data_IF_949290507892
#
_entry.id   IF_949290507892
#
_cell.length_a   1.000
_cell.length_b   1.000
_cell.length_c   1.000
_cell.angle_alpha   90.00
_cell.angle_beta   90.00
_cell.angle_gamma   90.00
#
_symmetry.space_group_name_H-M   'P 1'
#
loop_
_entity.id
_entity.type
_entity.pdbx_description
1 polymer ?
#
# COMPACT_ATOMS: atom_id res chain seq x y z
N UNK A 1 45.24 -4.39 -47.25
CA UNK A 1 43.47 -4.33 -47.24
C UNK A 1 43.07 -4.96 -48.50
N UNK A 2 42.00 -6.18 -48.06
CA UNK A 2 40.57 -6.51 -48.57
C UNK A 2 39.91 -7.27 -47.29
N UNK A 3 38.51 -6.76 -47.88
CA UNK A 3 37.97 -7.08 -46.38
C UNK A 3 36.75 -8.75 -46.89
N UNK A 4 37.41 -10.16 -46.45
CA UNK A 4 36.66 -11.20 -46.25
C UNK A 4 35.08 -11.30 -45.83
N UNK A 5 33.73 -10.62 -46.21
CA UNK A 5 32.74 -10.58 -45.90
C UNK A 5 32.06 -11.65 -45.35
N UNK A 6 31.68 -11.65 -44.16
CA UNK A 6 30.53 -13.17 -43.52
C UNK A 6 29.45 -12.04 -43.94
N UNK A 7 29.31 -13.42 -44.77
CA UNK A 7 27.52 -13.69 -44.57
C UNK A 7 26.95 -14.31 -44.06
N UNK A 8 25.86 -13.67 -43.85
CA UNK A 8 24.87 -13.80 -42.52
C UNK A 8 23.77 -14.36 -43.30
N UNK A 9 23.71 -15.44 -42.60
CA UNK A 9 22.71 -16.66 -42.70
C UNK A 9 21.35 -16.50 -41.78
N UNK A 10 20.43 -16.53 -42.11
CA UNK A 10 19.06 -16.67 -41.64
C UNK A 10 18.53 -17.74 -41.19
N UNK A 11 18.25 -17.64 -39.94
CA UNK A 11 17.48 -18.68 -39.37
C UNK A 11 15.92 -18.66 -39.11
N UNK A 12 14.95 -18.49 -39.65
CA UNK A 12 13.93 -18.11 -38.99
C UNK A 12 13.27 -19.91 -38.71
N UNK A 13 12.76 -19.37 -37.25
CA UNK A 13 11.86 -20.58 -36.57
C UNK A 13 10.72 -19.72 -36.14
N UNK A 14 9.79 -20.13 -37.03
CA UNK A 14 7.83 -20.39 -36.68
C UNK A 14 7.77 -22.44 -36.39
N UNK A 15 6.00 -22.34 -36.37
CA UNK A 15 5.53 -23.10 -35.56
C UNK A 15 5.74 -23.52 -34.41
N UNK A 16 4.61 -23.71 -33.50
CA UNK A 16 3.34 -24.19 -33.70
C UNK A 16 2.33 -23.28 -32.43
N UNK A 17 1.10 -23.21 -32.90
CA UNK A 17 -0.40 -23.19 -32.24
C UNK A 17 -0.16 -24.16 -31.13
N UNK A 18 -0.75 -23.71 -30.20
CA UNK A 18 -1.58 -25.48 -29.23
C UNK A 18 -2.89 -24.75 -28.74
N UNK A 19 -3.93 -24.61 -29.19
CA UNK A 19 -5.50 -24.61 -28.71
C UNK A 19 -6.33 -25.84 -29.08
N UNK A 20 -6.98 -26.30 -27.49
CA UNK A 20 -7.89 -27.01 -27.27
C UNK A 20 -8.21 -27.45 -25.90
N UNK A 21 -9.14 -26.32 -25.02
CA UNK A 21 -10.86 -26.61 -25.46
C UNK A 21 -10.87 -28.36 -24.09
N UNK A 22 -11.68 -28.06 -23.04
CA UNK A 22 -12.27 -29.14 -23.10
C UNK A 22 -13.00 -28.45 -21.39
N UNK A 23 -13.81 -28.30 -21.02
CA UNK A 23 -14.63 -27.99 -19.51
C UNK A 23 -16.02 -29.17 -19.28
N UNK A 24 -15.91 -29.16 -18.23
CA UNK A 24 -17.14 -30.27 -17.68
C UNK A 24 -17.47 -29.41 -16.73
N UNK A 25 -18.82 -29.20 -16.30
CA UNK A 25 -19.73 -28.59 -15.26
C UNK A 25 -20.87 -29.09 -14.97
N UNK A 26 -20.91 -29.48 -13.45
CA UNK A 26 -21.85 -30.04 -12.44
C UNK A 26 -21.58 -29.59 -11.20
N UNK A 27 -22.69 -28.53 -10.73
CA UNK A 27 -24.24 -28.40 -10.06
C UNK A 27 -24.26 -29.08 -9.17
N UNK A 28 -24.65 -28.53 -8.08
CA UNK A 28 -25.43 -28.89 -7.10
C UNK A 28 -25.09 -28.28 -5.94
N UNK A 29 -26.53 -27.71 -4.80
CA UNK A 29 -27.46 -27.04 -5.33
C UNK A 29 -27.91 -26.75 -3.62
N UNK A 30 -28.25 -25.30 -3.61
CA UNK A 30 -28.82 -24.75 -2.62
C UNK A 30 -29.93 -25.09 -1.49
N UNK A 31 -29.78 -24.85 -0.31
CA UNK A 31 -30.81 -24.91 0.45
C UNK A 31 -30.49 -23.93 1.68
N UNK A 32 -31.69 -23.19 2.08
CA UNK A 32 -32.20 -22.51 3.02
C UNK A 32 -33.92 -22.29 3.41
N UNK A 33 -34.10 -22.27 4.59
CA UNK A 33 -34.63 -21.04 5.75
C UNK A 33 -33.76 -21.15 6.98
N UNK A 34 -33.95 -19.32 7.00
CA UNK A 34 -35.44 -18.72 7.59
C UNK A 34 -35.84 -19.66 8.89
N UNK A 35 -36.20 -19.21 9.77
CA UNK A 35 -36.26 -18.00 10.85
C UNK A 35 -35.52 -16.93 11.96
N UNK A 36 -35.69 -16.19 12.50
CA UNK A 36 -36.70 -14.75 12.94
C UNK A 36 -36.11 -14.06 14.22
N UNK A 37 -36.42 -13.06 14.13
CA UNK A 37 -36.03 -11.69 15.15
C UNK A 37 -37.25 -11.87 16.32
N UNK A 38 -37.17 -11.53 17.69
CA UNK A 38 -37.24 -9.81 18.14
C UNK A 38 -36.44 -9.83 19.53
N UNK A 39 -36.78 -8.61 19.55
CA UNK A 39 -36.46 -6.83 19.17
C UNK A 39 -36.30 -6.05 20.27
N UNK A 40 -35.69 -5.28 20.56
CA UNK A 40 -36.00 -4.01 21.65
C UNK A 40 -35.26 -4.41 23.36
N UNK A 41 -35.41 -3.11 24.06
CA UNK A 41 -34.89 -1.88 24.25
C UNK A 41 -33.72 -1.17 24.83
N UNK A 42 -33.75 -0.26 24.80
CA UNK A 42 -33.29 0.84 25.51
C UNK A 42 -32.74 0.96 26.84
N UNK A 43 -31.73 1.86 27.21
CA UNK A 43 -31.15 3.33 27.05
C UNK A 43 -29.79 3.30 27.36
N UNK A 44 -28.90 4.26 27.50
CA UNK A 44 -29.13 5.91 27.50
C UNK A 44 -27.82 6.36 27.13
N UNK A 45 -27.30 7.59 26.43
CA UNK A 45 -26.28 8.16 26.03
C UNK A 45 -25.37 8.87 27.13
N UNK A 46 -24.23 8.59 26.98
CA UNK A 46 -22.82 9.01 27.69
C UNK A 46 -22.41 10.31 26.65
N UNK A 47 -22.54 11.42 26.78
CA UNK A 47 -21.69 12.52 26.05
C UNK A 47 -20.81 12.73 26.38
N UNK A 48 -19.16 12.12 25.15
CA UNK A 48 -17.98 13.16 25.57
C UNK A 48 -17.00 13.30 24.11
N UNK A 49 -17.38 15.03 24.11
CA UNK A 49 -16.62 15.51 22.91
C UNK A 49 -15.19 16.48 23.43
N UNK A 50 -14.28 15.93 23.06
CA UNK A 50 -13.32 16.25 22.97
C UNK A 50 -11.78 16.06 21.74
N UNK A 51 -12.00 16.04 21.08
CA UNK A 51 -10.65 16.23 19.98
C UNK A 51 -10.44 14.18 19.79
N UNK A 52 -10.79 13.90 19.01
CA UNK A 52 -10.63 12.25 18.58
C UNK A 52 -9.34 12.71 17.46
N UNK A 53 -7.81 12.83 18.52
CA UNK A 53 -7.13 12.76 17.58
C UNK A 53 -7.08 10.62 17.54
N UNK A 54 -7.02 10.58 15.93
CA UNK A 54 -7.45 9.04 15.60
C UNK A 54 -5.66 8.16 16.28
N UNK A 55 -6.28 7.80 17.10
CA UNK A 55 -5.52 6.97 17.93
C UNK A 55 -4.95 5.15 16.86
N UNK A 56 -4.23 6.00 15.94
CA UNK A 56 -3.65 4.99 15.14
C UNK A 56 -2.93 3.96 15.84
N UNK A 57 -2.85 2.56 15.77
CA UNK A 57 -2.31 1.98 16.71
C UNK A 57 -0.92 1.37 16.50
N UNK A 58 0.11 1.88 16.31
CA UNK A 58 1.24 1.85 15.99
C UNK A 58 2.19 0.79 17.41
N UNK A 59 2.70 -0.42 16.50
CA UNK A 59 3.21 -1.43 17.54
C UNK A 59 4.32 -1.02 17.97
N UNK A 60 4.47 -0.99 19.45
CA UNK A 60 5.49 -0.73 20.47
C UNK A 60 5.26 0.98 20.75
N UNK A 61 4.72 2.12 19.80
CA UNK A 61 4.56 3.19 20.17
C UNK A 61 3.17 3.96 20.90
N UNK A 62 3.06 4.83 21.83
CA UNK A 62 1.65 5.66 22.00
C UNK A 62 1.39 6.51 21.19
N UNK A 63 2.17 7.17 20.37
CA UNK A 63 2.28 8.47 19.85
C UNK A 63 2.90 8.27 18.42
N UNK A 64 2.77 8.83 17.55
CA UNK A 64 3.65 9.23 16.40
C UNK A 64 4.95 9.89 16.86
N UNK A 65 5.17 10.90 18.22
CA UNK A 65 6.30 11.35 18.71
C UNK A 65 7.13 10.49 19.35
N UNK A 66 6.74 9.57 19.93
CA UNK A 66 7.67 8.32 20.33
C UNK A 66 8.40 7.29 19.07
N UNK A 67 7.73 7.45 17.67
CA UNK A 67 8.61 7.09 16.60
C UNK A 67 9.81 8.41 15.97
N UNK A 68 10.73 7.77 15.78
CA UNK A 68 12.09 8.43 15.28
C UNK A 68 11.48 8.41 13.65
N UNK A 69 10.97 9.23 13.17
CA UNK A 69 10.61 9.58 11.57
C UNK A 69 12.20 10.07 11.20
N UNK A 70 12.64 9.31 10.41
CA UNK A 70 13.84 9.56 9.23
C UNK A 70 13.72 9.59 7.96
N UNK A 71 13.72 10.97 7.60
CA UNK A 71 14.21 11.13 5.96
C UNK A 71 14.68 10.13 5.27
N UNK A 72 14.37 10.07 3.67
CA UNK A 72 14.98 8.68 3.13
C UNK A 72 16.23 9.22 2.89
N UNK A 73 17.05 8.25 2.77
CA UNK A 73 18.55 7.97 2.30
C UNK A 73 18.64 7.84 0.94
N UNK A 74 19.44 8.61 0.02
CA UNK A 74 19.42 8.38 -1.38
C UNK A 74 20.17 6.86 -1.55
N UNK A 75 20.76 6.09 -0.71
CA UNK A 75 21.84 5.15 -1.45
C UNK A 75 21.10 3.77 -1.31
N UNK A 76 20.01 3.37 -0.56
CA UNK A 76 18.88 2.26 -0.40
C UNK A 76 17.47 3.06 -0.03
N UNK A 77 16.88 2.94 -0.63
CA UNK A 77 15.43 3.38 -0.33
C UNK A 77 14.81 2.07 0.45
N UNK A 78 14.12 2.74 1.12
CA UNK A 78 13.04 1.68 1.99
C UNK A 78 12.13 1.49 1.86
N UNK A 79 11.72 1.75 0.34
CA UNK A 79 10.21 1.33 -0.59
C UNK A 79 10.02 2.49 -1.28
N UNK A 80 8.50 2.24 -1.63
CA UNK A 80 8.03 3.50 -2.63
C UNK A 80 6.72 3.76 -2.15
N UNK A 81 6.15 4.72 -2.04
CA UNK A 81 4.64 5.03 -2.49
C UNK A 81 4.49 5.01 -4.40
N UNK A 82 3.60 4.08 -4.41
CA UNK A 82 3.73 3.84 -6.16
C UNK A 82 2.31 4.30 -6.61
N UNK A 83 1.65 4.60 -5.95
CA UNK A 83 0.28 5.80 -6.24
C UNK A 83 -0.89 5.58 -5.34
N UNK A 84 -1.80 5.87 -5.94
CA UNK A 84 -3.57 6.22 -5.62
C UNK A 84 -4.21 5.81 -6.47
N UNK A 85 -5.61 5.16 -5.94
CA UNK A 85 -6.59 4.38 -6.85
C UNK A 85 -6.00 3.93 -8.05
N UNK A 86 -5.14 2.86 -8.52
CA UNK A 86 -4.87 2.73 -9.23
C UNK A 86 -3.53 3.61 -10.71
N UNK A 87 -4.04 5.32 -10.31
CA UNK A 87 -3.01 6.03 -11.44
C UNK A 87 -1.40 6.14 -9.68
N UNK A 88 -0.40 6.38 -11.29
CA UNK A 88 0.73 6.62 -10.35
C UNK A 88 1.49 8.10 -10.52
N UNK A 89 0.11 9.26 -10.63
CA UNK A 89 0.50 10.29 -10.81
C UNK A 89 0.73 10.50 -9.30
N UNK A 90 1.66 11.43 -9.10
CA UNK A 90 1.83 12.02 -8.04
C UNK A 90 0.97 13.09 -7.26
N UNK A 91 0.23 13.29 -7.72
CA UNK A 91 -1.16 14.44 -7.20
C UNK A 91 -2.40 13.91 -7.88
N UNK A 92 -3.48 13.80 -7.16
CA UNK A 92 -5.33 13.90 -7.51
C UNK A 92 -6.32 14.62 -6.88
N UNK A 93 -7.22 14.86 -7.58
CA UNK A 93 -8.43 15.42 -7.11
C UNK A 93 -8.85 14.21 -6.24
N UNK A 94 -9.60 14.60 -4.88
CA UNK A 94 -10.45 13.65 -4.30
C UNK A 94 -11.70 14.05 -3.62
N UNK A 95 -12.72 13.76 -3.30
CA UNK A 95 -13.98 14.20 -2.48
C UNK A 95 -13.71 13.96 -1.13
N UNK A 96 -13.88 15.00 -0.74
CA UNK A 96 -14.14 14.50 0.74
C UNK A 96 -15.21 13.63 1.07
N UNK A 97 -15.96 13.43 0.43
CA UNK A 97 -17.24 12.03 0.40
C UNK A 97 -16.55 10.26 -0.03
N UNK A 98 -15.63 10.59 -0.16
CA UNK A 98 -15.16 9.05 -0.82
C UNK A 98 -14.22 8.48 -0.50
N UNK A 99 -13.13 7.41 0.17
CA UNK A 99 -12.35 6.90 0.60
C UNK A 99 -11.54 6.32 -0.75
N UNK A 100 -10.70 6.76 -0.53
CA UNK A 100 -9.61 6.22 -2.18
C UNK A 100 -8.83 5.16 -1.08
N UNK A 101 -8.22 4.23 -2.44
CA UNK A 101 -6.87 3.05 -2.33
C UNK A 101 -5.10 3.96 -2.11
N UNK A 102 -4.85 3.74 -1.73
CA UNK A 102 -2.92 3.97 -1.76
C UNK A 102 -2.03 2.98 -1.40
N UNK A 103 -0.90 2.61 -2.51
CA UNK A 103 -0.09 1.85 -2.07
C UNK A 103 1.18 1.79 -2.66
N UNK A 104 1.71 0.70 -2.50
CA UNK A 104 3.26 0.86 -2.44
C UNK A 104 4.05 -0.46 -2.01
N UNK A 105 5.46 -0.57 -2.00
CA UNK A 105 6.18 -1.64 -1.43
C UNK A 105 7.51 -0.74 0.06
N UNK A 106 7.50 -1.31 0.67
CA UNK A 106 8.62 -0.95 1.99
C UNK A 106 9.00 -2.36 2.73
N UNK A 107 10.67 -2.06 2.95
CA UNK A 107 11.62 -2.78 3.24
C UNK A 107 12.87 -2.07 4.49
N UNK A 108 12.80 -3.12 5.20
CA UNK A 108 14.11 -3.00 6.59
C UNK A 108 14.96 -3.34 5.36
N UNK A 109 15.73 -2.57 4.29
CA UNK A 109 16.92 -3.24 3.99
C UNK A 109 18.02 -3.45 4.93
N UNK A 110 18.54 -3.05 5.59
CA UNK A 110 19.69 -3.18 6.63
C UNK A 110 19.43 -4.44 7.49
N UNK A 111 18.44 -4.62 7.46
CA UNK A 111 17.94 -5.76 8.64
C UNK A 111 17.45 -7.27 7.63
N UNK A 112 17.30 -6.98 5.86
CA UNK A 112 17.03 -8.04 5.32
C UNK A 112 15.37 -8.37 5.36
N UNK A 113 14.67 -7.58 5.99
CA UNK A 113 13.40 -8.08 5.92
C UNK A 113 12.09 -6.92 5.83
N UNK A 114 11.19 -7.07 5.37
CA UNK A 114 10.14 -6.06 4.81
C UNK A 114 9.88 -4.98 6.14
N UNK A 115 8.98 -4.09 6.05
CA UNK A 115 9.10 -3.52 7.18
C UNK A 115 7.56 -4.08 7.94
N UNK A 116 7.72 -3.74 9.75
CA UNK A 116 6.79 -4.41 10.05
C UNK A 116 5.39 -3.25 10.30
N UNK A 117 5.57 -2.65 9.98
CA UNK A 117 3.83 -1.70 9.26
C UNK A 117 4.50 -0.79 8.12
N UNK A 118 3.31 -0.33 7.49
CA UNK A 118 3.65 0.92 7.14
C UNK A 118 3.02 2.12 7.89
N UNK A 119 3.28 2.94 8.24
CA UNK A 119 3.04 4.18 8.77
C UNK A 119 2.83 5.20 7.86
N UNK A 120 1.10 5.61 7.47
CA UNK A 120 0.94 6.61 6.52
C UNK A 120 0.41 8.21 6.96
N UNK A 121 1.24 9.49 7.06
CA UNK A 121 1.09 10.52 7.54
C UNK A 121 0.42 11.76 6.53
N UNK A 122 0.07 12.72 7.04
CA UNK A 122 -0.19 13.96 6.15
C UNK A 122 -0.47 14.92 6.35
N UNK A 123 0.32 15.99 5.72
CA UNK A 123 0.91 17.15 6.15
C UNK A 123 1.65 17.40 6.76
N UNK A 124 2.39 18.56 6.87
CA UNK A 124 3.68 18.73 7.81
C UNK A 124 4.07 18.55 9.15
N UNK A 125 2.59 18.64 9.74
CA UNK A 125 2.54 17.69 11.10
C UNK A 125 2.29 16.48 11.17
N UNK A 126 2.92 16.11 10.01
CA UNK A 126 2.79 14.44 10.25
C UNK A 126 1.11 13.50 11.11
N UNK A 127 0.54 14.12 11.09
CA UNK A 127 -0.72 13.22 11.20
C UNK A 127 -0.64 12.16 10.36
N UNK A 128 -0.92 11.11 11.83
CA UNK A 128 -0.96 9.91 11.42
C UNK A 128 -2.27 9.62 10.64
N UNK A 129 -3.05 9.17 8.71
CA UNK A 129 -4.10 9.32 8.76
C UNK A 129 -4.20 6.82 8.70
N UNK A 130 -3.34 6.61 8.39
CA UNK A 130 -3.22 4.95 8.27
C UNK A 130 -2.06 4.52 8.83
N UNK A 131 -1.98 3.18 9.36
CA UNK A 131 -1.14 1.71 9.66
C UNK A 131 -1.58 0.56 9.66
N UNK A 132 -0.72 -0.07 8.28
CA UNK A 132 -0.90 -0.79 7.33
C UNK A 132 0.20 -2.17 7.40
N UNK A 133 -0.19 -3.25 6.89
CA UNK A 133 0.73 -3.93 7.35
C UNK A 133 1.39 -4.28 5.95
N UNK A 134 3.00 -4.80 6.20
CA UNK A 134 3.22 -5.31 4.27
C UNK A 134 3.06 -7.03 4.63
N UNK A 135 1.96 -7.01 3.34
CA UNK A 135 1.79 -8.28 2.99
C UNK A 135 1.14 -8.48 1.93
N UNK A 136 1.38 -7.70 0.88
CA UNK A 136 0.73 -7.87 -0.48
C UNK A 136 2.11 -8.39 -1.28
N UNK A 137 1.83 -9.23 -1.77
CA UNK A 137 3.22 -9.91 -3.35
C UNK A 137 3.35 -8.66 -3.77
N UNK A 138 5.10 -8.54 -3.84
CA UNK A 138 5.97 -7.83 -4.71
C UNK A 138 6.71 -8.81 -5.57
N UNK A 139 6.63 -9.76 -6.95
CA UNK A 139 7.97 -10.31 -6.76
C UNK A 139 8.93 -9.30 -7.94
N UNK A 140 8.17 -7.89 -8.60
CA UNK A 140 8.95 -6.77 -9.17
C UNK A 140 10.11 -6.27 -8.06
N UNK A 141 9.98 -6.63 -6.84
CA UNK A 141 10.54 -5.96 -5.47
C UNK A 141 11.91 -7.28 -5.41
N UNK A 142 11.12 -8.28 -5.15
CA UNK A 142 12.16 -9.54 -5.35
C UNK A 142 12.90 -9.81 -6.17
N UNK A 143 12.72 -9.33 -7.45
CA UNK A 143 13.79 -9.25 -8.63
C UNK A 143 15.10 -8.41 -8.61
N UNK A 144 14.03 -6.74 -8.51
CA UNK A 144 15.02 -5.67 -8.27
C UNK A 144 16.09 -5.46 -7.08
N UNK A 145 15.53 -5.75 -6.31
CA UNK A 145 16.73 -6.05 -5.02
C UNK A 145 16.87 -7.18 -4.94
N UNK A 146 16.78 -8.35 -5.81
CA UNK A 146 17.20 -9.71 -5.17
C UNK A 146 17.37 -10.38 -3.99
N UNK A 147 16.53 -10.22 -3.13
CA UNK A 147 15.99 -10.86 -1.87
C UNK A 147 14.65 -11.08 -1.67
N UNK A 148 14.77 -12.70 -1.70
CA UNK A 148 13.01 -13.64 -1.48
C UNK A 148 12.31 -13.07 -0.37
N UNK A 149 13.23 -12.63 0.97
CA UNK A 149 12.56 -12.43 2.10
C UNK A 149 11.77 -11.00 1.73
N UNK A 150 11.71 -10.06 0.49
CA UNK A 150 10.87 -9.23 0.54
C UNK A 150 9.40 -9.65 -0.59
N UNK A 151 9.60 -10.67 -0.78
CA UNK A 151 8.14 -11.36 -1.60
C UNK A 151 6.75 -10.43 -1.04
N UNK A 152 6.74 -10.57 0.51
CA UNK A 152 5.62 -9.61 0.69
C UNK A 152 5.42 -8.20 1.21
N UNK A 153 6.72 -7.51 0.63
CA UNK A 153 6.82 -5.96 1.19
C UNK A 153 5.74 -5.14 0.45
N UNK A 154 4.76 -5.42 -0.13
CA UNK A 154 3.86 -4.62 -0.70
C UNK A 154 2.74 -3.86 0.69
N UNK A 155 2.22 -2.90 0.52
CA UNK A 155 1.50 -2.71 1.10
C UNK A 155 0.45 -1.76 0.46
N UNK A 156 -0.91 -1.59 1.46
CA UNK A 156 -1.96 -0.97 0.54
C UNK A 156 -2.98 -0.51 1.96
N UNK A 157 -3.84 0.48 1.60
CA UNK A 157 -4.02 1.44 2.82
C UNK A 157 -5.90 2.11 1.90
N UNK A 158 -6.90 2.14 2.60
CA UNK A 158 -7.85 3.31 2.19
C UNK A 158 -7.41 4.22 3.36
N UNK A 159 -7.72 5.30 2.68
CA UNK A 159 -7.80 6.64 2.92
C UNK A 159 -9.04 7.42 3.19
N UNK A 160 -9.28 7.99 4.36
CA UNK A 160 -10.88 8.50 4.31
C UNK A 160 -10.67 10.12 4.06
N UNK A 161 -11.25 10.68 2.67
CA UNK A 161 -10.77 12.17 3.25
C UNK A 161 -11.49 12.73 4.10
N UNK A 162 -12.34 12.56 4.59
CA UNK A 162 -13.33 13.20 5.63
C UNK A 162 -12.23 13.89 7.08
N UNK A 163 -11.39 12.87 6.68
CA UNK A 163 -10.40 13.22 7.95
C UNK A 163 -9.06 14.21 7.97
N UNK A 164 -9.58 14.60 6.50
CA UNK A 164 -8.06 15.42 5.84
C UNK A 164 -8.80 16.95 5.91
N UNK A 165 -7.56 17.97 5.78
CA UNK A 165 -7.86 19.23 5.46
C UNK A 165 -8.83 19.16 4.14
N UNK A 166 -9.59 20.29 3.84
CA UNK A 166 -9.66 20.19 2.09
C UNK A 166 -8.54 21.15 2.14
N UNK A 167 -8.55 20.52 0.20
CA UNK A 167 -7.39 21.08 -0.46
C UNK A 167 -6.15 21.25 -0.31
N UNK A 168 -4.78 21.44 -0.71
CA UNK A 168 -3.76 20.06 -1.11
C UNK A 168 -2.97 20.01 0.31
N UNK A 169 -3.19 18.30 0.26
CA UNK A 169 -2.80 17.61 1.27
C UNK A 169 -1.73 16.33 1.08
N UNK A 170 -0.59 16.65 1.40
CA UNK A 170 1.28 15.65 1.17
C UNK A 170 0.71 14.80 1.99
N UNK A 171 0.17 13.46 1.44
CA UNK A 171 0.62 12.20 1.86
C UNK A 171 1.70 11.52 1.70
N UNK A 172 2.74 11.17 2.85
CA UNK A 172 4.27 10.34 2.93
C UNK A 172 3.46 8.93 3.57
N UNK A 173 4.81 8.23 3.32
CA UNK A 173 4.41 6.75 3.71
C UNK A 173 6.09 6.35 4.03
N UNK A 174 5.99 5.29 5.41
CA UNK A 174 6.96 5.19 6.38
C UNK A 174 7.13 3.94 6.11
N UNK A 175 8.33 3.58 6.16
CA UNK A 175 8.56 2.15 6.89
C UNK A 175 8.63 1.75 8.20
N UNK A 176 8.07 1.16 8.80
CA UNK A 176 8.33 0.76 10.53
C UNK A 176 9.05 -0.13 10.87
N UNK A 177 9.80 0.27 11.89
CA UNK A 177 11.11 -0.89 12.54
C UNK A 177 9.97 -1.13 14.07
N UNK A 178 9.20 -2.00 14.35
CA UNK A 178 8.95 -2.05 15.59
C UNK A 178 9.65 -2.58 16.96
N UNK A 179 10.54 -2.89 16.85
CA UNK A 179 11.89 -2.68 17.78
C UNK A 179 12.52 -2.15 17.90
N UNK A 180 13.17 -0.75 16.90
CA UNK A 180 13.41 0.24 17.41
C UNK A 180 12.61 1.72 17.43
N UNK A 181 11.48 1.24 17.20
CA UNK A 181 10.43 2.39 16.95
C UNK A 181 11.12 3.73 15.94
N UNK A 182 11.32 3.12 15.02
CA UNK A 182 12.36 3.90 13.84
C UNK A 182 11.14 3.84 12.69
N UNK A 183 11.14 4.74 11.68
CA UNK A 183 10.25 4.88 10.40
C UNK A 183 10.85 5.91 9.38
N UNK A 184 11.42 5.13 8.12
CA UNK A 184 12.28 5.21 7.35
C UNK A 184 11.32 6.14 6.31
N UNK A 185 11.04 6.60 5.59
CA UNK A 185 10.30 7.74 4.74
C UNK A 185 10.76 7.19 3.52
N UNK A 186 9.26 6.66 2.48
CA UNK A 186 9.33 5.72 1.33
C UNK A 186 9.96 6.94 0.36
N UNK A 187 10.55 6.80 -1.19
CA UNK A 187 10.24 7.47 -2.06
C UNK A 187 8.97 7.73 -2.33
N UNK A 188 9.07 8.60 -3.35
CA UNK A 188 7.82 10.04 -3.33
C UNK A 188 6.94 9.94 -2.10
N UNK A 189 5.70 11.09 -2.65
CA UNK A 189 4.89 11.48 -1.95
C UNK A 189 3.67 11.66 -2.84
N UNK A 190 2.14 11.45 -1.95
CA UNK A 190 1.10 11.26 -2.99
C UNK A 190 0.57 13.25 -2.23
N UNK A 191 0.16 13.95 -3.37
CA UNK A 191 -0.48 15.39 -3.07
C UNK A 191 -1.81 14.97 -3.44
N UNK A 192 -2.66 14.78 -2.21
CA UNK A 192 -4.08 14.68 -2.74
C UNK A 192 -4.41 16.06 -2.80
N UNK A 193 -5.71 16.76 -3.83
CA UNK A 193 -6.28 18.08 -3.44
C UNK A 193 -7.83 17.58 -3.20
N UNK A 194 -8.18 17.53 -1.86
CA UNK A 194 -9.14 17.24 -0.93
C UNK A 194 -10.50 18.40 -2.02
N UNK A 195 -11.35 17.81 -2.39
CA UNK A 195 -12.49 18.96 -2.73
C UNK A 195 -13.62 18.22 -1.83
N UNK A 196 -14.44 19.14 -1.62
CA UNK A 196 -15.05 19.39 -0.52
C UNK A 196 -16.81 17.98 -1.14
#
# INVERSE_FOLDING_TARGET
>A
MFHHTKTLILAAVAVSLAACSTGSNSTDSQTSPNSSSPASSENSPSSQTTDTKISANIPGASDIKDVKLTPNSKNIPAGFFDGASGSKEPKQDVSKSKPFAVGGWAVLSSQGKVADKVIITAGDSNTVVAVVPTNVERPDVVQALKNPAFKNSGWAATINPATLPSGKVVLRAWAYNSASKEAIQLNNAFEANVLP
#
